data_IF_606923891025
#
_entry.id   IF_606923891025
#
_cell.length_a   1.000
_cell.length_b   1.000
_cell.length_c   1.000
_cell.angle_alpha   90.00
_cell.angle_beta   90.00
_cell.angle_gamma   90.00
#
_symmetry.space_group_name_H-M   'P 1'
#
loop_
_entity.id
_entity.type
_entity.pdbx_description
1 polymer ?
#
# COMPACT_ATOMS: atom_id res chain seq x y z
N UNK A 1 -16.12 -59.20 -25.54
CA UNK A 1 -16.39 -58.93 -24.44
C UNK A 1 -16.09 -57.63 -23.36
N UNK A 2 -16.88 -55.89 -23.75
CA UNK A 2 -18.11 -55.81 -23.46
C UNK A 2 -18.39 -56.12 -22.13
N UNK A 3 -18.25 -55.07 -21.18
CA UNK A 3 -19.56 -53.70 -21.99
C UNK A 3 -18.83 -52.34 -20.51
N UNK A 4 -18.32 -51.72 -21.23
CA UNK A 4 -18.85 -50.33 -20.37
C UNK A 4 -20.03 -49.22 -20.86
N UNK A 5 -20.84 -49.60 -20.14
CA UNK A 5 -21.82 -48.00 -19.92
C UNK A 5 -21.41 -47.35 -18.81
N UNK A 6 -22.01 -46.01 -18.82
CA UNK A 6 -23.01 -45.30 -19.45
C UNK A 6 -22.73 -44.41 -18.86
N UNK A 7 -22.78 -43.07 -19.32
CA UNK A 7 -23.82 -41.87 -19.07
C UNK A 7 -23.69 -40.43 -20.50
N UNK A 8 -24.63 -40.02 -20.27
CA UNK A 8 -24.32 -39.71 -22.01
C UNK A 8 -25.28 -37.90 -21.83
N UNK A 9 -23.87 -37.16 -22.08
CA UNK A 9 -24.26 -35.81 -22.70
C UNK A 9 -24.05 -35.61 -23.87
N UNK A 10 -24.50 -35.19 -24.68
CA UNK A 10 -24.75 -35.29 -26.35
C UNK A 10 -24.58 -33.70 -26.56
N UNK A 11 -23.20 -33.43 -26.91
CA UNK A 11 -23.25 -32.71 -28.48
C UNK A 11 -23.94 -31.83 -28.63
N UNK A 12 -23.09 -30.67 -28.77
CA UNK A 12 -23.99 -29.59 -30.28
C UNK A 12 -23.02 -29.48 -31.02
N UNK A 13 -22.60 -30.75 -31.89
CA UNK A 13 -22.13 -30.00 -32.88
C UNK A 13 -22.92 -29.00 -34.07
N UNK A 14 -21.98 -28.39 -34.80
CA UNK A 14 -22.27 -28.16 -36.33
C UNK A 14 -21.02 -26.79 -36.72
N UNK A 15 -20.63 -27.50 -37.51
CA UNK A 15 -19.70 -25.88 -38.09
C UNK A 15 -20.66 -25.79 -39.40
N UNK A 16 -20.80 -24.62 -39.73
CA UNK A 16 -21.06 -24.23 -41.16
C UNK A 16 -20.82 -22.51 -41.52
N UNK A 17 -19.84 -22.83 -42.56
CA UNK A 17 -19.63 -22.24 -43.86
C UNK A 17 -18.20 -21.48 -43.70
N UNK A 18 -17.63 -21.43 -44.46
CA UNK A 18 -16.56 -20.48 -44.99
C UNK A 18 -17.92 -19.45 -45.98
N UNK A 19 -17.70 -18.21 -46.57
CA UNK A 19 -17.41 -17.65 -47.87
C UNK A 19 -16.80 -15.91 -48.21
N UNK A 20 -15.86 -16.62 -48.95
CA UNK A 20 -15.17 -15.10 -49.32
C UNK A 20 -16.81 -14.34 -49.58
N UNK A 21 -16.05 -13.09 -49.69
CA UNK A 21 -16.62 -11.52 -51.10
C UNK A 21 -16.62 -10.67 -50.47
N UNK A 22 -15.23 -10.07 -51.57
CA UNK A 22 -14.99 -8.88 -52.33
C UNK A 22 -15.33 -7.29 -51.43
N UNK A 23 -14.10 -6.67 -51.73
CA UNK A 23 -14.32 -5.88 -52.13
C UNK A 23 -15.13 -4.60 -52.23
N UNK A 24 -14.43 -3.26 -51.55
CA UNK A 24 -14.65 -2.08 -51.66
C UNK A 24 -13.32 -1.32 -51.79
N UNK A 25 -13.02 -0.71 -52.58
CA UNK A 25 -12.26 0.21 -52.53
C UNK A 25 -13.16 1.42 -52.51
N UNK A 26 -13.16 2.39 -51.12
CA UNK A 26 -13.45 3.64 -51.24
C UNK A 26 -12.65 4.23 -51.49
N UNK A 27 -12.41 5.08 -52.47
CA UNK A 27 -12.01 6.42 -52.48
C UNK A 27 -12.63 7.93 -51.73
N UNK A 28 -11.61 7.66 -50.52
CA UNK A 28 -12.37 9.02 -49.52
C UNK A 28 -11.41 10.30 -50.18
N UNK A 29 -12.14 11.28 -50.51
CA UNK A 29 -11.57 12.74 -50.73
C UNK A 29 -10.91 13.24 -49.59
N UNK A 30 -9.42 13.32 -49.86
CA UNK A 30 -9.11 14.30 -48.81
C UNK A 30 -9.29 15.76 -48.57
N UNK A 31 -10.58 16.05 -48.48
CA UNK A 31 -10.16 17.46 -47.67
C UNK A 31 -10.04 18.14 -46.63
N UNK A 32 -8.50 18.49 -47.06
CA UNK A 32 -7.83 19.09 -46.06
C UNK A 32 -8.48 20.71 -45.52
N UNK A 33 -9.23 20.59 -44.38
CA UNK A 33 -9.53 21.41 -43.13
C UNK A 33 -8.08 21.97 -42.71
N UNK A 34 -8.28 23.75 -42.70
CA UNK A 34 -7.05 24.29 -42.13
C UNK A 34 -6.62 23.84 -40.47
N UNK A 35 -5.79 23.80 -40.47
CA UNK A 35 -4.98 23.16 -39.16
C UNK A 35 -5.46 24.96 -38.44
N UNK A 36 -6.53 24.60 -37.72
CA UNK A 36 -6.20 25.95 -36.88
C UNK A 36 -5.21 25.54 -35.48
N UNK A 37 -3.85 26.02 -36.08
CA UNK A 37 -3.09 25.90 -34.75
C UNK A 37 -3.81 26.54 -33.25
N UNK A 38 -4.52 25.70 -33.18
CA UNK A 38 -4.90 26.23 -31.23
C UNK A 38 -3.66 26.15 -30.42
N UNK A 39 -3.20 27.34 -29.83
CA UNK A 39 -2.25 27.69 -29.19
C UNK A 39 -2.76 27.13 -27.78
N UNK A 40 -1.79 26.51 -27.38
CA UNK A 40 -1.99 24.97 -26.12
C UNK A 40 -2.16 26.03 -24.99
N UNK A 41 -3.11 26.08 -24.41
CA UNK A 41 -2.58 26.98 -22.81
C UNK A 41 -1.63 26.94 -21.95
N UNK A 42 -1.33 28.07 -21.89
CA UNK A 42 0.58 27.90 -20.98
C UNK A 42 -0.04 27.00 -19.71
N UNK A 43 0.78 25.95 -20.02
CA UNK A 43 0.48 24.85 -18.68
C UNK A 43 0.90 25.47 -17.47
N UNK A 44 0.46 26.58 -17.21
CA UNK A 44 0.52 26.81 -15.46
C UNK A 44 1.08 25.73 -14.51
N UNK A 45 2.77 26.00 -14.27
CA UNK A 45 3.52 25.08 -13.72
C UNK A 45 3.03 25.60 -12.03
N UNK A 46 2.06 24.99 -11.32
CA UNK A 46 1.48 24.64 -10.25
C UNK A 46 2.90 24.63 -9.80
N UNK A 47 2.88 25.90 -8.42
CA UNK A 47 3.94 25.50 -7.37
C UNK A 47 4.06 24.26 -6.55
N UNK A 48 4.84 23.99 -5.99
CA UNK A 48 5.33 22.76 -4.63
C UNK A 48 4.26 22.66 -4.13
N UNK A 49 3.32 21.71 -3.74
CA UNK A 49 2.78 21.63 -2.11
C UNK A 49 3.41 21.30 -1.38
N UNK A 50 3.63 21.58 -0.25
CA UNK A 50 4.72 21.41 0.67
C UNK A 50 4.21 21.60 2.01
N UNK A 51 2.70 21.18 2.01
CA UNK A 51 1.71 22.10 3.40
C UNK A 51 1.75 20.45 4.30
N UNK A 52 2.32 21.01 5.82
CA UNK A 52 2.08 19.71 6.35
C UNK A 52 1.21 19.03 6.60
N UNK A 53 0.71 17.64 6.21
CA UNK A 53 -0.47 17.19 6.53
C UNK A 53 -0.84 16.70 7.97
N UNK A 54 -1.96 16.81 7.97
CA UNK A 54 -2.41 15.39 9.01
C UNK A 54 -2.81 14.31 8.91
N UNK A 55 -2.46 13.09 10.11
CA UNK A 55 -2.14 12.09 9.52
C UNK A 55 -3.43 11.27 10.90
N UNK A 56 -4.00 10.41 10.43
CA UNK A 56 -4.60 9.20 11.26
C UNK A 56 -3.83 8.20 11.86
N UNK A 57 -4.22 6.82 12.58
CA UNK A 57 -3.97 5.83 13.10
C UNK A 57 -3.46 4.97 11.44
N UNK A 58 -2.63 4.33 11.28
CA UNK A 58 -2.21 3.48 10.02
C UNK A 58 -2.84 2.03 10.15
N UNK A 59 -3.60 1.52 11.58
CA UNK A 59 -4.61 0.78 12.53
C UNK A 59 -5.91 1.16 12.24
N UNK A 60 -7.15 0.38 11.56
CA UNK A 60 -8.36 0.94 11.38
C UNK A 60 -8.89 1.05 13.06
N UNK A 61 -8.23 -0.35 14.05
CA UNK A 61 -9.12 -0.56 15.13
C UNK A 61 -7.56 -0.49 16.44
N UNK A 62 -7.62 0.13 17.30
CA UNK A 62 -6.68 0.15 18.44
C UNK A 62 -6.97 -1.29 19.42
N UNK A 63 -8.09 -2.34 19.52
CA UNK A 63 -8.03 -3.80 19.61
C UNK A 63 -7.79 -4.66 18.96
N UNK A 64 -7.54 -4.34 17.36
CA UNK A 64 -6.71 -5.28 17.11
C UNK A 64 -5.43 -5.11 16.71
N UNK A 65 -4.71 -4.34 17.78
CA UNK A 65 -3.32 -4.13 17.84
C UNK A 65 -2.93 -4.76 19.08
N UNK A 66 -1.76 -5.40 19.45
CA UNK A 66 -1.35 -6.29 20.37
C UNK A 66 -0.13 -5.26 21.18
N UNK A 67 0.77 -5.06 20.71
CA UNK A 67 1.72 -4.01 21.13
C UNK A 67 1.79 -3.03 19.78
N UNK A 68 3.15 -2.28 20.78
CA UNK A 68 4.17 -1.09 19.63
C UNK A 68 5.30 -1.66 20.20
N UNK A 69 5.83 -2.65 19.55
CA UNK A 69 7.69 -2.60 20.05
C UNK A 69 8.90 -1.62 19.59
N UNK A 70 8.58 -0.92 19.04
CA UNK A 70 9.89 0.07 18.93
C UNK A 70 9.00 1.23 17.76
N UNK A 71 8.72 2.65 18.89
CA UNK A 71 8.51 3.69 17.98
C UNK A 71 9.55 4.34 17.72
N UNK A 72 9.81 5.74 17.48
CA UNK A 72 10.77 6.52 16.59
C UNK A 72 11.54 6.78 16.95
N UNK A 73 13.35 7.06 16.39
CA UNK A 73 14.13 7.22 17.61
C UNK A 73 15.23 7.37 16.49
N UNK A 74 15.86 8.62 16.71
CA UNK A 74 17.51 8.66 16.07
C UNK A 74 18.48 8.68 16.82
N UNK A 75 18.22 8.20 18.48
CA UNK A 75 19.50 7.99 19.39
C UNK A 75 19.16 6.65 19.54
N UNK A 76 20.28 5.92 20.76
CA UNK A 76 20.18 4.73 21.49
C UNK A 76 19.59 5.20 22.93
N UNK A 77 18.92 6.35 23.03
CA UNK A 77 18.44 7.00 24.50
C UNK A 77 16.70 6.94 24.21
N UNK A 78 16.24 5.48 24.15
CA UNK A 78 15.22 5.24 24.43
C UNK A 78 14.97 3.76 24.64
N UNK A 79 13.49 4.02 25.10
CA UNK A 79 13.23 2.30 25.41
C UNK A 79 13.57 1.06 25.29
N UNK A 80 13.57 1.00 23.76
CA UNK A 80 14.38 0.00 22.64
C UNK A 80 15.69 0.10 22.67
N UNK A 81 16.25 0.77 22.54
CA UNK A 81 17.97 0.65 22.96
C UNK A 81 18.61 1.05 21.48
N UNK A 82 17.72 1.07 20.49
CA UNK A 82 18.84 1.73 19.17
C UNK A 82 18.04 2.48 18.44
N UNK A 83 18.85 2.71 17.31
CA UNK A 83 17.83 3.62 16.13
C UNK A 83 16.65 2.90 15.53
N UNK A 84 15.71 3.61 15.46
CA UNK A 84 14.81 3.35 14.66
C UNK A 84 13.57 4.27 13.90
N UNK A 85 13.68 4.28 12.79
CA UNK A 85 13.19 5.08 11.77
C UNK A 85 11.62 5.26 11.74
N UNK A 86 10.74 4.31 12.65
CA UNK A 86 9.17 4.34 12.16
C UNK A 86 8.69 3.78 13.25
N UNK A 87 7.41 2.78 13.30
CA UNK A 87 6.99 2.81 14.59
C UNK A 87 6.45 1.24 13.60
N UNK A 88 6.56 0.36 14.97
CA UNK A 88 6.30 -1.23 14.49
C UNK A 88 4.73 -1.66 15.08
N UNK A 89 3.70 -1.71 14.39
CA UNK A 89 2.51 -2.34 14.73
C UNK A 89 2.20 -3.65 14.41
N UNK A 90 2.56 -4.08 15.98
CA UNK A 90 1.93 -5.92 15.93
C UNK A 90 0.47 -6.03 16.13
N UNK A 91 -0.53 -6.87 14.91
CA UNK A 91 -1.52 -7.19 15.42
C UNK A 91 -1.89 -8.36 16.24
N UNK A 92 -3.19 -8.21 17.02
CA UNK A 92 -3.04 -9.47 18.21
C UNK A 92 -4.05 -10.75 17.26
N UNK A 93 -3.67 -10.53 15.86
CA UNK A 93 -4.70 -11.35 15.13
C UNK A 93 -4.26 -11.66 13.14
N UNK A 94 -4.16 -12.83 12.78
CA UNK A 94 -4.04 -12.95 11.36
C UNK A 94 -5.13 -11.72 10.72
N UNK A 95 -4.97 -10.95 9.64
CA UNK A 95 -5.79 -10.29 8.77
C UNK A 95 -6.10 -9.08 9.46
N UNK A 96 -5.26 -8.49 10.43
CA UNK A 96 -5.60 -7.07 10.88
C UNK A 96 -5.71 -6.12 9.77
N UNK A 97 -6.50 -5.50 9.89
CA UNK A 97 -7.02 -4.30 9.02
C UNK A 97 -5.91 -2.45 9.06
N UNK A 98 -5.51 -2.26 7.93
CA UNK A 98 -4.56 -1.27 7.93
C UNK A 98 -5.38 -0.71 7.04
N UNK A 99 -4.98 0.78 7.50
CA UNK A 99 -5.75 2.33 6.63
C UNK A 99 -4.47 3.31 6.32
N UNK A 100 -5.35 4.03 5.12
CA UNK A 100 -4.34 5.29 4.79
C UNK A 100 -4.24 6.23 6.05
N UNK A 101 -3.14 6.56 6.12
CA UNK A 101 -3.46 7.78 7.56
C UNK A 101 -3.73 9.60 6.88
N UNK A 102 -3.53 9.77 5.65
CA UNK A 102 -3.57 11.11 4.73
C UNK A 102 -4.79 11.00 3.05
N UNK A 103 -4.58 11.60 2.86
CA UNK A 103 -4.66 11.98 1.16
C UNK A 103 -3.81 11.65 0.81
N UNK A 104 -3.57 11.04 -0.61
CA UNK A 104 -2.06 11.26 -0.99
C UNK A 104 -2.55 10.10 -2.38
N UNK A 105 -1.32 9.80 -2.96
CA UNK A 105 -1.16 8.62 -4.29
C UNK A 105 -0.32 7.83 -3.87
N UNK A 106 -0.98 6.80 -4.28
CA UNK A 106 0.08 5.43 -4.32
C UNK A 106 0.83 5.16 -5.18
N UNK A 107 2.49 5.62 -4.81
CA UNK A 107 3.89 5.78 -5.70
C UNK A 107 4.60 4.46 -5.90
N UNK A 108 4.27 3.56 -5.00
CA UNK A 108 4.89 2.17 -4.72
C UNK A 108 4.04 1.37 -4.39
N UNK A 109 3.95 0.24 -4.95
CA UNK A 109 3.67 -1.39 -4.42
C UNK A 109 4.19 -2.17 -5.00
N UNK A 110 5.45 -3.19 -4.08
CA UNK A 110 5.99 -3.74 -4.51
C UNK A 110 6.54 -5.23 -3.53
N UNK A 111 6.75 -6.19 -3.77
CA UNK A 111 7.58 -7.00 -3.11
C UNK A 111 8.24 -6.93 -3.05
N UNK A 112 8.96 -6.92 -1.72
CA UNK A 112 10.02 -7.16 -1.55
C UNK A 112 11.14 -7.59 -0.49
N UNK A 113 12.36 -8.34 -0.89
CA UNK A 113 12.97 -9.47 -0.27
C UNK A 113 14.21 -8.57 0.30
N UNK A 114 14.05 -8.62 1.93
CA UNK A 114 14.95 -8.14 2.84
C UNK A 114 16.05 -9.58 3.19
N UNK A 115 17.01 -8.77 2.70
CA UNK A 115 18.39 -9.77 2.66
C UNK A 115 19.56 -9.50 3.84
N UNK A 116 18.79 -8.79 4.75
CA UNK A 116 19.34 -8.41 6.24
C UNK A 116 18.17 -9.52 6.96
N UNK A 117 17.49 -9.68 6.85
CA UNK A 117 16.75 -10.91 7.80
C UNK A 117 15.82 -11.99 7.70
N UNK A 118 16.53 -11.76 5.75
CA UNK A 118 15.91 -12.84 4.89
C UNK A 118 14.41 -13.12 4.66
N UNK A 119 14.01 -12.26 4.83
CA UNK A 119 12.22 -12.22 5.17
C UNK A 119 11.39 -11.49 3.67
N UNK A 120 10.47 -11.76 3.72
CA UNK A 120 9.58 -11.34 2.40
C UNK A 120 8.76 -10.46 3.39
N UNK A 121 8.43 -8.94 2.29
CA UNK A 121 7.47 -7.87 3.04
C UNK A 121 6.92 -7.45 1.51
N UNK A 122 5.24 -6.69 1.53
CA UNK A 122 5.08 -6.03 0.66
C UNK A 122 5.20 -4.45 1.42
N UNK A 123 5.86 -3.74 0.39
CA UNK A 123 5.55 -2.52 0.72
C UNK A 123 4.75 -1.73 -0.34
N UNK A 124 4.21 -0.93 0.33
CA UNK A 124 3.42 0.53 0.41
C UNK A 124 3.85 1.63 0.28
N UNK A 125 3.69 2.61 -0.71
CA UNK A 125 4.44 4.16 -0.63
C UNK A 125 3.43 4.85 -0.64
N UNK A 126 3.10 5.78 -0.13
CA UNK A 126 1.82 6.89 -0.21
C UNK A 126 2.34 8.14 -0.31
N UNK A 127 2.64 9.04 -1.40
CA UNK A 127 2.72 10.35 -1.44
C UNK A 127 2.14 11.13 -1.13
N UNK A 128 2.15 12.22 -0.27
CA UNK A 128 1.18 13.04 0.21
C UNK A 128 0.98 13.96 -0.52
N UNK A 129 2.23 14.85 -0.45
CA UNK A 129 2.68 16.04 -1.63
C UNK A 129 3.83 15.76 -2.18
N UNK A 130 4.25 16.96 -2.89
CA UNK A 130 5.77 17.07 -2.84
C UNK A 130 6.75 16.70 -2.02
N UNK A 131 6.65 17.25 -0.43
CA UNK A 131 7.38 17.09 0.85
C UNK A 131 7.07 15.97 1.25
N UNK A 132 6.09 15.29 1.73
CA UNK A 132 5.97 14.24 2.66
C UNK A 132 5.58 13.10 1.86
N UNK A 133 5.84 11.74 2.68
CA UNK A 133 5.61 10.37 1.87
C UNK A 133 5.69 9.87 3.43
N UNK A 134 4.45 8.71 3.38
CA UNK A 134 3.99 7.58 3.96
C UNK A 134 4.92 6.21 3.49
N UNK A 135 5.29 5.13 4.36
CA UNK A 135 5.84 4.20 3.50
C UNK A 135 5.29 2.83 4.82
N UNK A 136 4.71 2.22 4.21
CA UNK A 136 4.06 0.93 4.81
C UNK A 136 5.33 -0.71 4.42
N UNK A 137 5.51 -1.10 5.52
CA UNK A 137 6.33 -2.09 5.25
C UNK A 137 5.12 -3.72 5.81
N UNK A 138 4.53 -3.99 5.34
CA UNK A 138 3.59 -5.18 5.52
C UNK A 138 4.65 -6.78 6.13
N UNK A 139 5.45 -6.83 7.31
CA UNK A 139 6.06 -7.86 7.53
C UNK A 139 5.86 -8.94 7.64
N UNK A 140 5.45 -9.78 7.20
CA UNK A 140 4.76 -10.98 6.76
C UNK A 140 5.52 -12.15 8.13
N UNK A 141 6.52 -11.91 8.49
CA UNK A 141 8.03 -12.44 8.75
C UNK A 141 8.04 -14.02 8.30
N UNK A 142 8.02 -13.81 7.12
CA UNK A 142 8.29 -15.02 6.56
C UNK A 142 9.47 -15.23 5.19
N UNK A 143 10.05 -16.52 4.83
CA UNK A 143 10.50 -16.63 3.87
C UNK A 143 10.59 -17.23 2.74
N UNK A 144 9.08 -17.68 2.92
CA UNK A 144 8.57 -18.60 1.62
C UNK A 144 7.74 -17.51 1.14
N UNK A 145 8.42 -16.98 -0.46
CA UNK A 145 7.68 -16.36 -1.42
C UNK A 145 6.17 -16.13 -1.47
N UNK A 146 5.53 -17.25 -1.03
CA UNK A 146 4.28 -17.85 -1.58
C UNK A 146 3.39 -16.81 -0.78
N UNK A 147 3.82 -16.28 0.71
CA UNK A 147 3.02 -15.31 2.06
C UNK A 147 3.19 -14.35 1.45
N UNK A 148 4.83 -14.04 0.57
CA UNK A 148 4.75 -12.40 -0.26
C UNK A 148 3.44 -11.94 -1.51
N UNK A 149 2.95 -12.86 -1.73
CA UNK A 149 1.86 -13.32 -2.84
C UNK A 149 0.74 -13.44 -2.23
N UNK A 150 0.48 -13.87 -1.12
CA UNK A 150 -0.81 -13.85 -0.31
C UNK A 150 -1.02 -12.56 0.31
N UNK A 151 0.14 -12.02 0.59
CA UNK A 151 0.37 -10.84 1.04
C UNK A 151 0.12 -9.47 0.49
N UNK A 152 0.12 -9.47 -0.88
CA UNK A 152 0.39 -8.87 -1.97
C UNK A 152 -1.31 -8.97 -2.37
N UNK A 153 -2.11 -9.88 -2.34
CA UNK A 153 -3.32 -10.28 -2.72
C UNK A 153 -4.31 -9.44 -1.39
N UNK A 154 -3.37 -9.23 -0.34
CA UNK A 154 -4.58 -8.33 0.97
C UNK A 154 -4.61 -6.85 0.82
N UNK A 155 -3.43 -6.64 -0.34
CA UNK A 155 -3.41 -4.83 -0.45
C UNK A 155 -4.72 -4.48 -1.28
N UNK A 156 -5.31 -3.70 -1.18
CA UNK A 156 -6.91 -3.23 -1.67
C UNK A 156 -6.40 -1.80 -2.34
N UNK A 157 -5.14 -1.68 -2.45
CA UNK A 157 -4.85 -0.01 -3.31
C UNK A 157 -3.80 -0.36 -4.44
N UNK A 158 -3.74 0.30 -5.49
CA UNK A 158 -2.85 0.05 -6.31
C UNK A 158 -2.13 1.26 -6.87
N UNK A 159 -0.71 1.23 -7.58
CA UNK A 159 0.13 2.54 -7.62
C UNK A 159 -0.78 3.31 -8.53
N UNK A 160 -0.68 4.29 -8.68
CA UNK A 160 -1.41 5.58 -9.37
C UNK A 160 -2.47 5.79 -8.55
N UNK A 161 -2.93 5.29 -7.27
CA UNK A 161 -4.57 5.16 -6.97
C UNK A 161 -4.04 6.95 -6.08
N UNK A 162 -5.34 7.38 -6.39
CA UNK A 162 -5.33 8.53 -5.32
C UNK A 162 -6.43 8.52 -3.97
N UNK A 163 -6.10 7.87 -2.90
CA UNK A 163 -6.54 7.87 -1.80
C UNK A 163 -6.87 8.79 -0.47
N UNK A 164 -8.19 8.61 -0.25
CA UNK A 164 -8.72 9.48 0.82
C UNK A 164 -8.21 9.12 2.55
N UNK A 165 -8.22 9.43 3.29
CA UNK A 165 -7.91 9.30 5.25
C UNK A 165 -8.53 8.56 5.64
N UNK A 166 -8.23 6.81 6.03
CA UNK A 166 -8.88 6.40 6.95
C UNK A 166 -9.76 5.23 5.27
N UNK A 167 -9.30 5.06 4.46
CA UNK A 167 -9.46 4.41 3.24
C UNK A 167 -8.88 3.03 3.78
N UNK A 168 -9.17 2.09 3.33
CA UNK A 168 -8.71 0.55 3.36
C UNK A 168 -7.56 0.49 2.51
N UNK A 169 -6.24 0.13 3.67
CA UNK A 169 -5.20 -0.16 2.60
C UNK A 169 -4.84 -1.80 2.39
N UNK A 170 -4.93 -2.35 3.33
CA UNK A 170 -4.75 -3.80 3.43
C UNK A 170 -5.07 -4.29 4.42
N UNK A 171 -4.69 -5.45 4.43
CA UNK A 171 -4.37 -6.59 5.88
C UNK A 171 -3.24 -7.03 5.69
N UNK A 172 -2.67 -7.39 7.15
CA UNK A 172 -1.82 -7.69 7.38
C UNK A 172 -1.48 -9.30 7.81
N UNK A 173 -0.76 -10.04 6.69
CA UNK A 173 -0.64 -11.89 6.73
C UNK A 173 0.42 -12.38 8.03
N UNK A 174 -0.23 -12.42 9.29
CA UNK A 174 1.03 -13.39 10.09
C UNK A 174 1.39 -14.54 10.00
N UNK A 175 2.42 -14.54 9.57
CA UNK A 175 3.29 -15.85 9.18
C UNK A 175 4.65 -16.45 11.05
N UNK A 176 4.92 -15.54 11.27
CA UNK A 176 6.01 -15.25 12.36
C UNK A 176 5.46 -14.63 13.71
N UNK A 177 6.41 -14.86 14.18
CA UNK A 177 6.00 -14.19 16.30
C UNK A 177 6.16 -13.10 15.51
N UNK A 178 7.28 -12.16 15.03
CA UNK A 178 7.12 -10.85 14.64
C UNK A 178 6.55 -10.36 13.41
N UNK A 179 5.26 -10.69 13.36
CA UNK A 179 4.46 -9.91 12.20
C UNK A 179 4.37 -8.45 12.69
N UNK A 180 4.06 -7.67 12.02
CA UNK A 180 3.88 -6.15 12.00
C UNK A 180 3.62 -5.03 10.73
N UNK A 181 3.35 -4.25 11.02
CA UNK A 181 3.49 -2.79 10.01
C UNK A 181 4.46 -2.15 10.18
N UNK A 182 5.73 -2.40 9.57
CA UNK A 182 6.46 -1.22 9.80
C UNK A 182 6.20 0.33 9.50
N UNK A 183 5.92 1.18 10.03
CA UNK A 183 5.40 2.70 9.66
C UNK A 183 6.53 3.79 9.61
N UNK A 184 6.72 3.96 8.48
CA UNK A 184 8.05 5.17 8.06
C UNK A 184 7.15 6.79 7.68
N UNK A 185 7.56 7.63 8.15
CA UNK A 185 6.79 8.73 7.97
C UNK A 185 7.64 9.86 7.38
N UNK A 186 8.47 10.61 5.94
CA UNK A 186 9.48 10.82 5.96
C UNK A 186 9.03 12.00 5.12
N UNK A 187 9.75 13.30 5.03
CA UNK A 187 9.56 14.57 4.79
C UNK A 187 11.30 15.24 4.01
N UNK A 188 11.29 15.12 2.52
CA UNK A 188 12.00 15.16 1.55
C UNK A 188 12.76 13.75 1.13
N UNK A 189 12.53 12.47 1.90
CA UNK A 189 13.08 11.13 1.79
C UNK A 189 14.01 10.96 3.10
N UNK A 190 13.52 11.65 3.83
CA UNK A 190 14.22 11.72 5.41
C UNK A 190 13.48 11.49 6.56
N UNK A 191 13.62 10.46 7.20
CA UNK A 191 12.55 9.42 8.32
C UNK A 191 12.53 10.81 9.32
N UNK A 192 11.70 11.37 9.74
CA UNK A 192 11.28 12.27 10.52
C UNK A 192 10.06 11.38 11.40
N UNK A 193 9.87 11.99 12.76
CA UNK A 193 9.43 11.69 13.97
C UNK A 193 7.61 11.90 13.42
N UNK A 194 6.58 11.29 13.42
CA UNK A 194 5.54 11.49 12.88
C UNK A 194 4.75 12.18 13.84
N UNK A 195 4.76 12.05 15.16
CA UNK A 195 4.08 12.12 16.47
C UNK A 195 3.67 14.02 16.19
N UNK A 196 4.27 15.08 15.86
CA UNK A 196 3.61 16.33 15.78
C UNK A 196 2.14 16.21 14.44
N UNK A 197 2.60 15.19 13.66
CA UNK A 197 1.45 15.17 12.39
C UNK A 197 -0.14 14.51 13.21
N UNK A 198 0.77 13.46 13.92
CA UNK A 198 -1.04 12.37 14.30
C UNK A 198 -2.14 13.63 14.72
N UNK A 199 -3.17 13.38 14.48
CA UNK A 199 -4.66 14.07 15.16
C UNK A 199 -4.24 13.75 16.54
N UNK A 200 -4.76 14.38 17.25
CA UNK A 200 -4.95 14.26 18.60
C UNK A 200 -5.40 12.51 18.92
N UNK A 201 -6.45 12.53 18.57
CA UNK A 201 -7.22 11.10 18.72
C UNK A 201 -6.14 10.08 18.15
N UNK A 202 -5.77 10.30 17.10
CA UNK A 202 -4.88 8.96 16.39
C UNK A 202 -3.37 8.84 17.52
N UNK A 203 -2.80 9.79 17.88
CA UNK A 203 -1.74 9.92 18.68
C UNK A 203 -2.22 9.46 20.19
N UNK A 204 -3.43 9.87 21.07
CA UNK A 204 -3.89 8.87 22.20
C UNK A 204 -4.09 7.41 21.82
N UNK A 205 -4.64 7.50 20.73
CA UNK A 205 -5.35 6.04 20.29
C UNK A 205 -3.44 4.93 20.25
N UNK A 206 -2.44 5.52 19.72
CA UNK A 206 -1.10 4.90 19.74
C UNK A 206 -0.08 5.07 20.43
N UNK A 207 -0.47 6.04 21.80
CA UNK A 207 0.11 5.90 23.39
C UNK A 207 -0.25 5.06 23.97
N UNK A 208 -1.66 4.83 24.09
CA UNK A 208 -2.14 3.51 24.71
C UNK A 208 -1.75 2.31 24.14
N UNK A 209 -1.08 1.71 23.18
CA UNK A 209 -0.69 0.90 22.65
C UNK A 209 0.55 0.60 23.01
N UNK A 210 1.36 1.58 22.72
CA UNK A 210 2.66 1.66 23.25
C UNK A 210 3.10 1.59 25.02
N UNK A 211 2.10 2.35 25.76
CA UNK A 211 2.32 2.07 27.44
C UNK A 211 1.84 0.78 27.77
N UNK A 212 1.27 -0.23 26.93
CA UNK A 212 0.96 -1.62 27.70
C UNK A 212 2.70 -2.08 27.82
N UNK A 213 3.44 -1.41 26.92
CA UNK A 213 4.73 -2.03 26.99
C UNK A 213 5.92 -1.64 27.66
N UNK A 214 5.72 0.02 27.66
CA UNK A 214 6.30 0.65 27.82
C UNK A 214 5.57 1.94 28.82
N UNK A 215 5.61 2.11 29.92
CA UNK A 215 3.97 3.18 30.07
C UNK A 215 4.56 4.69 30.39
N UNK A 216 5.55 4.79 30.36
CA UNK A 216 5.94 6.26 30.37
C UNK A 216 7.15 6.94 29.13
N UNK A 217 6.94 5.86 27.89
CA UNK A 217 7.29 6.37 26.39
C UNK A 217 7.02 7.05 25.90
N UNK A 218 7.27 8.11 25.03
CA UNK A 218 7.20 8.64 24.12
C UNK A 218 7.15 7.97 22.51
N UNK A 219 6.32 8.72 21.82
CA UNK A 219 6.44 8.33 20.34
C UNK A 219 7.55 8.73 19.42
N UNK A 220 8.25 9.55 20.04
CA UNK A 220 9.82 10.20 19.35
C UNK A 220 10.75 10.45 20.42
N UNK A 221 11.76 9.88 20.10
CA UNK A 221 13.25 10.04 20.93
C UNK A 221 14.21 10.81 20.26
N UNK A 222 14.93 11.92 20.40
CA UNK A 222 15.94 12.64 19.47
C UNK A 222 17.27 12.18 19.67
#
# INVERSE_FOLDING_TARGET
MENLCRNPWIRFLILFLFFLIFGMVGCHSDRKNPIEEKESPDEEIALPDTTPPTLLTPYQSQTQMASINEAYSESRDCPWGFKHQGIDFFPNQDLAMFQTVSRGKITRLERFYNDVNKKWQVNVELRINDMYVVRYAFESMSSNPAHADTQMAHIFVQEGQIVSPGQDLGRLLVRGEYAHVDFGFFKNNVPICPEPYFTPQARDSILVILHRKYPEASLCYE
#
